data_IF_081430243894
#
_entry.id   IF_081430243894
#
_cell.length_a   1.000
_cell.length_b   1.000
_cell.length_c   1.000
_cell.angle_alpha   90.00
_cell.angle_beta   90.00
_cell.angle_gamma   90.00
#
_symmetry.space_group_name_H-M   'P 1'
#
loop_
_entity.id
_entity.type
_entity.pdbx_description
1 polymer ?
#
# COMPACT_ATOMS: atom_id res chain seq x y z
N UNK A 1 5.44 19.88 -1.75
CA UNK A 1 6.83 19.73 -2.13
C UNK A 1 7.12 19.85 -0.89
N UNK A 2 8.85 19.41 -1.23
CA UNK A 2 9.86 19.49 0.26
C UNK A 2 9.70 18.97 1.68
N UNK A 3 8.96 17.65 1.90
CA UNK A 3 8.74 16.93 3.12
C UNK A 3 9.95 15.56 2.90
N UNK A 4 11.13 15.62 3.27
CA UNK A 4 12.10 14.70 3.44
C UNK A 4 11.68 13.65 2.72
N UNK A 5 11.11 12.27 1.98
CA UNK A 5 10.67 11.18 1.93
C UNK A 5 12.12 10.21 1.92
N UNK A 6 12.98 10.57 3.08
CA UNK A 6 13.93 9.43 3.36
C UNK A 6 13.38 7.52 3.87
N UNK A 7 13.20 6.95 2.82
CA UNK A 7 13.13 5.63 3.38
C UNK A 7 12.75 4.40 2.13
N UNK A 8 13.35 3.58 2.18
CA UNK A 8 12.49 2.44 0.58
C UNK A 8 11.30 2.20 0.90
N UNK A 9 10.54 2.50 1.88
CA UNK A 9 9.02 2.42 2.24
C UNK A 9 8.30 2.79 1.10
N UNK A 10 8.36 3.72 -0.06
CA UNK A 10 7.68 3.85 -1.37
C UNK A 10 8.07 3.35 -2.45
N UNK A 11 8.60 1.81 -2.30
CA UNK A 11 9.02 1.17 -3.51
C UNK A 11 8.16 -0.01 -3.85
N UNK A 12 6.65 0.25 -2.91
CA UNK A 12 5.56 -0.55 -3.69
C UNK A 12 4.71 0.23 -4.85
N UNK A 13 4.60 1.89 -3.90
CA UNK A 13 3.98 2.90 -4.54
C UNK A 13 4.67 3.37 -6.08
N UNK A 14 5.89 3.41 -6.50
CA UNK A 14 6.67 3.67 -7.21
C UNK A 14 6.49 2.46 -8.24
N UNK A 15 7.21 1.16 -7.87
CA UNK A 15 6.31 0.01 -8.85
C UNK A 15 5.56 -0.13 -9.54
N UNK A 16 3.99 0.53 -8.88
CA UNK A 16 2.10 0.46 -9.12
C UNK A 16 2.48 1.41 -10.24
N UNK A 17 3.03 2.83 -9.74
CA UNK A 17 2.80 4.29 -10.49
C UNK A 17 3.60 3.71 -12.20
N UNK A 18 4.60 3.11 -12.28
CA UNK A 18 5.61 2.36 -13.32
C UNK A 18 4.78 1.66 -14.32
N UNK A 19 4.18 0.57 -13.49
CA UNK A 19 2.64 -0.28 -13.79
C UNK A 19 2.06 0.41 -14.06
N UNK A 20 1.07 1.23 -14.10
CA UNK A 20 0.35 2.04 -14.25
C UNK A 20 0.53 2.96 -15.79
N UNK A 21 1.59 3.24 -15.73
CA UNK A 21 2.40 4.03 -16.85
C UNK A 21 2.77 2.95 -17.93
N UNK A 22 3.28 2.17 -17.94
CA UNK A 22 3.45 0.89 -18.74
C UNK A 22 2.27 0.34 -19.36
N UNK A 23 1.04 0.13 -18.47
CA UNK A 23 0.06 -0.60 -19.48
C UNK A 23 -1.03 0.21 -19.42
N UNK A 24 -0.62 1.39 -19.48
CA UNK A 24 -1.97 2.72 -19.50
C UNK A 24 -2.97 2.03 -18.82
N UNK A 25 -3.21 1.74 -17.34
CA UNK A 25 -4.03 1.35 -17.13
C UNK A 25 -4.25 1.76 -15.37
N UNK A 26 -5.39 2.74 -15.00
CA UNK A 26 -5.06 4.08 -13.86
C UNK A 26 -5.09 2.57 -13.14
N UNK A 27 -4.40 3.18 -11.72
CA UNK A 27 -4.40 2.55 -10.09
C UNK A 27 -6.06 2.85 -9.79
N UNK A 28 -6.49 1.56 -9.01
CA UNK A 28 -7.92 1.93 -7.80
C UNK A 28 -7.91 3.38 -7.75
N UNK A 29 -8.87 4.05 -7.38
CA UNK A 29 -8.63 5.04 -6.78
C UNK A 29 -8.73 5.17 -4.96
N UNK A 30 -8.50 6.06 -4.47
CA UNK A 30 -8.63 5.99 -2.61
C UNK A 30 -7.84 4.64 -2.23
N UNK A 31 -6.81 4.42 -2.97
CA UNK A 31 -6.30 3.33 -2.07
C UNK A 31 -4.65 3.94 -1.47
N UNK A 32 -4.51 3.86 -0.28
CA UNK A 32 -2.64 4.08 0.20
C UNK A 32 -2.17 2.54 0.24
N UNK A 33 -0.72 3.03 0.24
CA UNK A 33 0.11 1.83 0.26
C UNK A 33 1.90 2.28 0.74
N UNK A 34 2.09 1.37 1.07
CA UNK A 34 3.58 1.43 1.79
C UNK A 34 4.22 0.07 1.91
N UNK A 35 5.55 -0.22 1.58
CA UNK A 35 6.28 -1.32 1.91
C UNK A 35 7.32 -1.14 1.17
N UNK A 36 8.89 -1.59 1.57
CA UNK A 36 9.90 -1.60 0.85
C UNK A 36 9.23 -3.01 -0.04
N UNK A 37 9.95 -3.30 -1.62
CA UNK A 37 10.06 -4.13 -2.21
C UNK A 37 11.16 -4.44 -2.64
N UNK A 38 11.51 -5.86 -2.65
CA UNK A 38 12.82 -6.66 -2.81
C UNK A 38 12.61 -7.07 -4.43
N UNK A 39 13.77 -7.26 -4.75
CA UNK A 39 14.03 -8.10 -6.06
C UNK A 39 13.49 -9.12 -6.45
N UNK A 40 12.92 -9.83 -5.98
CA UNK A 40 12.20 -11.17 -5.66
C UNK A 40 10.58 -10.69 -5.34
N UNK A 41 10.29 -9.51 -5.76
CA UNK A 41 8.84 -9.09 -5.36
C UNK A 41 8.31 -8.72 -3.79
N UNK A 42 9.26 -9.67 -2.63
CA UNK A 42 8.72 -9.82 -1.81
C UNK A 42 8.28 -7.75 -1.20
N UNK A 43 7.33 -8.21 0.05
CA UNK A 43 7.03 -6.70 0.46
C UNK A 43 7.88 -6.99 2.25
N UNK A 44 8.86 -5.75 2.34
CA UNK A 44 9.22 -5.90 3.53
C UNK A 44 9.17 -4.50 4.35
N UNK A 45 8.71 -5.09 6.06
CA UNK A 45 8.33 -4.02 6.97
C UNK A 45 8.15 -3.06 6.52
N UNK A 46 8.01 -1.49 7.44
CA UNK A 46 8.43 -0.60 7.38
C UNK A 46 7.97 0.22 8.60
N UNK A 47 8.55 1.12 9.36
CA UNK A 47 8.18 2.11 10.19
C UNK A 47 7.16 2.98 9.94
N UNK A 48 6.86 3.32 10.87
CA UNK A 48 5.66 4.36 11.37
C UNK A 48 4.43 3.87 10.92
N UNK A 49 3.77 3.24 11.08
CA UNK A 49 2.47 2.94 10.93
C UNK A 49 1.35 3.63 11.32
N UNK A 50 1.76 3.84 12.35
CA UNK A 50 0.63 5.02 13.28
C UNK A 50 0.21 5.74 12.55
N UNK A 51 1.70 6.54 12.10
CA UNK A 51 1.46 8.16 11.14
C UNK A 51 1.15 7.86 10.29
N UNK A 52 1.36 6.68 9.24
CA UNK A 52 0.99 6.57 7.88
C UNK A 52 -0.57 6.51 7.63
N UNK A 53 -1.24 5.67 8.83
CA UNK A 53 -2.38 5.08 8.40
C UNK A 53 -3.26 6.53 8.79
N UNK A 54 -2.44 7.50 9.88
CA UNK A 54 -3.30 8.41 10.35
C UNK A 54 -2.96 9.63 9.30
N UNK A 55 -2.06 9.86 8.20
CA UNK A 55 -2.35 10.47 7.10
C UNK A 55 -3.18 9.95 5.87
N UNK A 56 -2.96 8.72 5.93
CA UNK A 56 -4.02 8.07 5.54
C UNK A 56 -5.54 8.12 5.03
N UNK A 57 -5.91 8.67 6.75
CA UNK A 57 -7.68 8.57 7.05
C UNK A 57 -7.75 9.93 6.70
N UNK A 58 -6.78 10.71 7.23
CA UNK A 58 -6.65 12.58 7.08
C UNK A 58 -6.82 12.86 5.65
N UNK A 59 -6.55 11.79 4.18
CA UNK A 59 -6.41 12.48 3.10
C UNK A 59 -7.97 11.96 2.83
N UNK A 60 -8.75 10.92 3.33
CA UNK A 60 -9.74 10.57 2.81
C UNK A 60 -10.12 9.16 2.12
N UNK A 61 -8.65 8.62 2.49
CA UNK A 61 -8.33 6.95 1.80
C UNK A 61 -9.23 6.16 2.45
N UNK A 62 -9.94 5.02 1.85
CA UNK A 62 -10.89 3.93 2.39
C UNK A 62 -10.01 2.79 2.12
N UNK A 63 -9.43 2.43 1.50
CA UNK A 63 -8.23 1.33 0.97
C UNK A 63 -6.74 1.40 1.63
N UNK A 64 -6.40 0.59 2.74
CA UNK A 64 -4.70 0.29 2.57
C UNK A 64 -4.02 -0.50 2.77
N UNK A 65 -2.90 -0.73 2.24
CA UNK A 65 -2.49 -1.88 1.47
C UNK A 65 -0.76 -1.84 2.74
N UNK A 66 -0.59 -2.87 3.50
CA UNK A 66 0.41 -2.31 4.44
C UNK A 66 1.40 -4.13 4.11
N UNK A 67 2.52 -4.30 4.83
CA UNK A 67 3.23 -5.29 4.93
C UNK A 67 2.63 -5.99 5.92
N UNK A 68 2.88 -6.88 5.25
CA UNK A 68 2.54 -8.40 6.46
C UNK A 68 2.74 -8.45 7.88
N UNK A 69 4.28 -7.87 7.87
CA UNK A 69 5.06 -8.23 9.00
C UNK A 69 4.66 -6.67 10.04
N UNK A 70 4.25 -5.68 9.07
CA UNK A 70 3.73 -4.58 10.26
C UNK A 70 1.66 -4.67 11.03
N UNK A 71 1.42 -6.06 10.75
CA UNK A 71 0.16 -6.10 11.55
C UNK A 71 -0.01 -5.80 12.47
N UNK A 72 0.94 -6.35 13.07
CA UNK A 72 1.10 -6.39 14.87
C UNK A 72 0.76 -4.47 15.50
N UNK A 73 1.89 -3.75 14.26
CA UNK A 73 1.92 -2.75 14.67
C UNK A 73 0.52 -1.91 14.43
N UNK A 74 -0.01 -2.10 13.15
CA UNK A 74 -1.59 -1.89 12.81
C UNK A 74 -2.55 -2.09 13.87
N UNK A 75 -3.08 -3.29 14.64
CA UNK A 75 -3.56 -3.55 15.37
C UNK A 75 -3.45 -3.00 16.95
N UNK A 76 -1.95 -2.57 17.18
CA UNK A 76 -2.06 -1.70 18.06
C UNK A 76 -2.54 -0.56 18.36
N UNK A 77 -3.10 -0.20 16.98
CA UNK A 77 -3.65 1.62 16.42
C UNK A 77 -4.58 1.55 17.53
N UNK A 78 -5.53 2.52 17.51
CA UNK A 78 -6.72 3.08 18.43
C UNK A 78 -7.53 2.88 17.07
N UNK A 79 -8.85 2.43 18.11
CA UNK A 79 -10.19 2.67 16.67
C UNK A 79 -10.26 3.38 16.32
N UNK A 80 -10.45 4.54 16.81
CA UNK A 80 -10.87 6.10 16.04
C UNK A 80 -10.29 6.18 14.99
N UNK A 81 -8.65 5.16 14.69
CA UNK A 81 -7.61 5.68 13.82
C UNK A 81 -7.82 4.64 12.63
N UNK A 82 -8.52 3.22 13.17
CA UNK A 82 -8.81 2.35 12.01
C UNK A 82 -10.31 2.05 11.32
N UNK A 83 -10.97 2.61 11.94
CA UNK A 83 -12.41 2.43 12.09
C UNK A 83 -12.45 3.47 10.47
N UNK A 84 -13.28 2.65 9.65
CA UNK A 84 -14.15 3.11 8.01
C UNK A 84 -12.57 2.88 7.46
N UNK A 85 -11.90 2.62 7.93
CA UNK A 85 -10.50 1.36 6.57
C UNK A 85 -10.53 0.11 6.25
N UNK A 86 -10.34 -0.27 4.86
CA UNK A 86 -10.64 -1.18 4.02
C UNK A 86 -8.95 -1.59 4.07
N UNK A 87 -8.38 -2.39 4.71
CA UNK A 87 -6.64 -3.04 5.10
C UNK A 87 -6.58 -4.04 4.91
N UNK A 88 -5.66 -4.26 4.04
CA UNK A 88 -4.96 -5.33 3.21
C UNK A 88 -3.50 -5.73 3.66
N UNK A 89 -3.42 -6.70 4.59
CA UNK A 89 -2.21 -7.07 4.62
C UNK A 89 -1.03 -8.00 3.60
N UNK A 90 -0.31 -7.86 3.23
CA UNK A 90 0.71 -8.25 1.79
C UNK A 90 2.01 -8.75 1.93
N UNK A 91 2.21 -9.74 1.53
CA UNK A 91 3.44 -10.20 1.30
C UNK A 91 4.41 -10.46 0.26
N UNK A 92 4.10 -10.25 -0.80
CA UNK A 92 4.17 -10.21 -2.07
C UNK A 92 3.31 -9.40 -2.90
N UNK A 93 4.78 -8.14 -4.04
CA UNK A 93 3.70 -7.59 -4.80
C UNK A 93 2.84 -7.82 -5.66
N UNK A 94 2.77 -8.87 -6.07
CA UNK A 94 1.84 -9.34 -6.83
C UNK A 94 0.54 -9.40 -5.94
N UNK A 95 -0.19 -9.41 -4.83
CA UNK A 95 -1.13 -9.16 -4.00
C UNK A 95 -1.49 -7.26 -4.49
N UNK A 96 -0.38 -6.68 -4.18
CA UNK A 96 -0.71 -5.32 -4.35
C UNK A 96 -0.91 -4.85 -5.71
N UNK A 97 -0.78 -6.14 -6.36
CA UNK A 97 -0.89 -5.54 -8.08
C UNK A 97 -2.70 -6.21 -8.03
N UNK A 98 -2.88 -7.00 -7.78
CA UNK A 98 -4.22 -7.55 -8.05
C UNK A 98 -5.59 -6.53 -7.03
N UNK A 99 -4.93 -5.91 -5.84
CA UNK A 99 -5.43 -5.06 -5.42
C UNK A 99 -5.61 -3.39 -6.02
N UNK A 100 -4.68 -3.47 -6.55
CA UNK A 100 -4.50 -1.83 -7.49
C UNK A 100 -4.98 -2.03 -8.89
N UNK A 101 -5.14 -2.76 -9.37
CA UNK A 101 -5.43 -3.24 -10.42
C UNK A 101 -6.56 -4.14 -10.78
N UNK A 102 -7.83 -4.39 -10.46
CA UNK A 102 -9.11 -5.15 -10.40
C UNK A 102 -9.74 -5.51 -11.28
N UNK A 103 -9.39 -4.93 -12.64
CA UNK A 103 -9.78 -4.57 -13.42
C UNK A 103 -8.97 -5.56 -14.93
N UNK A 104 -8.06 -5.66 -14.14
CA UNK A 104 -6.72 -6.78 -15.02
C UNK A 104 -6.64 -8.38 -15.00
N UNK A 105 -7.90 -7.97 -13.49
CA UNK A 105 -7.50 -9.78 -12.70
C UNK A 105 -8.36 -10.53 -13.19
N UNK A 106 -8.84 -10.47 -14.56
CA UNK A 106 -10.01 -10.95 -15.71
C UNK A 106 -9.18 -12.24 -16.76
N UNK A 107 -8.05 -12.03 -17.33
CA UNK A 107 -7.05 -12.73 -17.18
C UNK A 107 -5.82 -13.85 -17.22
N UNK A 108 -5.85 -15.09 -16.75
CA UNK A 108 -5.09 -15.70 -16.13
C UNK A 108 -5.65 -17.05 -15.30
N UNK A 109 -5.84 -17.58 -16.17
CA UNK A 109 -6.00 -19.07 -16.41
C UNK A 109 -5.09 -19.57 -17.35
#
# INVERSE_FOLDING_TARGET
>A
GATPKDGPSAGCTIVTALLSLAMDCPVRQNVAMTGEVSLTGKILPVGGIKEKTIAAKRAGVTCIILPSENKKDYYDLAGFITEGLEVHFVEHYKEVFDIAFPTLDSAGG
#
